data_IF_825866733735
#
_entry.id   IF_825866733735
#
_cell.length_a   1.000
_cell.length_b   1.000
_cell.length_c   1.000
_cell.angle_alpha   90.00
_cell.angle_beta   90.00
_cell.angle_gamma   90.00
#
_symmetry.space_group_name_H-M   'P 1'
#
loop_
_entity.id
_entity.type
_entity.pdbx_description
1 polymer ?
#
# COMPACT_ATOMS: atom_id res chain seq x y z
N UNK A 1 -15.80 12.58 -7.39
CA UNK A 1 -14.75 12.00 -6.88
C UNK A 1 -13.38 12.71 -7.15
N UNK A 2 -13.21 13.64 -6.18
CA UNK A 2 -11.52 14.45 -5.94
C UNK A 2 -10.29 13.87 -6.41
N UNK A 3 -9.66 14.18 -7.00
CA UNK A 3 -8.31 13.60 -7.10
C UNK A 3 -7.49 14.08 -6.13
N UNK A 4 -7.55 12.88 -4.98
CA UNK A 4 -6.72 13.11 -3.47
C UNK A 4 -5.72 13.94 -3.66
N UNK A 5 -5.37 14.89 -3.54
CA UNK A 5 -3.87 16.09 -3.85
C UNK A 5 -2.84 15.15 -3.02
N UNK A 6 -1.87 14.77 -3.70
CA UNK A 6 -0.37 14.05 -2.59
C UNK A 6 -0.50 14.73 -1.35
N UNK A 7 -1.10 14.55 -0.35
CA UNK A 7 -0.62 14.51 1.11
C UNK A 7 0.91 14.52 1.07
N UNK A 8 1.89 15.76 1.42
CA UNK A 8 3.65 15.11 1.79
C UNK A 8 3.36 14.04 2.80
N UNK A 9 4.58 13.46 2.84
CA UNK A 9 4.98 12.17 3.60
C UNK A 9 3.94 12.17 5.47
N UNK A 10 4.20 13.38 6.09
CA UNK A 10 3.26 13.94 6.58
C UNK A 10 1.58 13.55 7.27
N UNK A 11 1.05 13.72 6.00
CA UNK A 11 -0.07 13.80 5.66
C UNK A 11 -0.43 12.34 6.14
N UNK A 12 0.24 11.24 5.01
CA UNK A 12 0.30 9.96 4.66
C UNK A 12 0.37 9.17 6.52
N UNK A 13 1.73 10.03 7.41
CA UNK A 13 1.77 9.16 8.44
C UNK A 13 0.32 9.44 9.77
N UNK A 14 0.14 10.87 9.41
CA UNK A 14 -1.35 11.19 9.90
C UNK A 14 -2.66 10.39 9.78
N UNK A 15 -2.99 10.34 7.75
CA UNK A 15 -3.66 9.01 7.84
C UNK A 15 -4.11 7.72 8.25
N UNK A 16 -2.51 7.54 8.24
CA UNK A 16 -1.94 5.70 9.03
C UNK A 16 -2.19 5.52 10.53
N UNK A 17 -1.39 6.90 10.92
CA UNK A 17 -2.02 7.01 12.69
C UNK A 17 -3.61 7.14 12.56
N UNK A 18 -4.05 7.69 12.20
CA UNK A 18 -5.79 7.19 12.42
C UNK A 18 -6.56 6.72 12.44
N UNK A 19 -5.96 5.98 11.11
CA UNK A 19 -6.29 4.63 10.35
C UNK A 19 -6.10 3.44 11.42
N UNK A 20 -5.34 3.10 12.21
CA UNK A 20 -4.18 2.39 13.11
C UNK A 20 -4.04 2.44 13.99
N UNK A 21 -5.10 2.87 14.82
CA UNK A 21 -4.63 3.29 16.66
C UNK A 21 -3.62 2.23 17.05
N UNK A 22 -3.23 1.27 16.88
CA UNK A 22 -2.37 0.29 17.33
C UNK A 22 -0.89 0.21 16.45
N UNK A 23 -0.29 1.14 15.96
CA UNK A 23 0.55 1.60 14.87
C UNK A 23 1.73 1.25 15.89
N UNK A 24 2.93 0.88 16.10
CA UNK A 24 4.11 0.55 16.93
C UNK A 24 5.14 1.43 16.13
N UNK A 25 5.76 2.64 17.25
CA UNK A 25 6.87 3.23 16.01
C UNK A 25 7.56 2.58 15.14
N UNK A 26 7.99 1.10 15.01
CA UNK A 26 8.71 0.96 13.85
C UNK A 26 7.74 0.23 12.63
N UNK A 27 6.14 0.47 12.28
CA UNK A 27 5.50 0.67 11.39
C UNK A 27 5.69 2.11 10.87
N UNK A 28 5.98 3.21 11.28
CA UNK A 28 5.47 4.12 10.90
C UNK A 28 7.59 4.32 10.29
N UNK A 29 8.13 3.60 10.90
CA UNK A 29 9.90 3.81 10.43
C UNK A 29 9.59 3.38 8.56
N UNK A 30 8.56 1.84 8.95
CA UNK A 30 8.51 0.85 7.61
C UNK A 30 7.67 1.68 6.74
N UNK A 31 6.76 2.38 7.14
CA UNK A 31 5.96 3.66 6.25
C UNK A 31 6.86 4.32 5.54
N UNK A 32 7.87 4.94 6.49
CA UNK A 32 8.61 6.24 5.95
C UNK A 32 9.48 5.09 4.74
N UNK A 33 10.35 4.43 5.29
CA UNK A 33 10.66 3.58 3.85
C UNK A 33 10.14 3.05 2.80
N UNK A 34 8.97 2.90 2.78
CA UNK A 34 7.95 2.51 1.32
C UNK A 34 7.89 3.86 0.59
N UNK A 35 7.43 4.66 0.95
CA UNK A 35 7.45 5.91 1.13
C UNK A 35 8.58 6.58 -0.10
N UNK A 36 9.66 6.60 0.34
CA UNK A 36 10.87 7.20 -0.03
C UNK A 36 11.58 5.96 -1.30
N UNK A 37 11.67 4.73 -0.62
CA UNK A 37 12.25 3.83 -1.47
C UNK A 37 11.44 2.57 -2.38
N UNK A 38 10.28 2.30 -2.00
CA UNK A 38 9.14 1.96 -2.66
C UNK A 38 9.73 0.72 -2.68
N UNK A 39 9.07 0.02 -4.05
CA UNK A 39 9.33 -1.09 -4.48
C UNK A 39 10.62 -1.54 -5.56
N UNK A 40 11.32 -0.76 -5.31
CA UNK A 40 12.56 -0.70 -6.78
C UNK A 40 13.60 -1.70 -6.28
N UNK A 41 13.79 -2.42 -5.20
CA UNK A 41 14.50 -3.30 -5.15
C UNK A 41 13.66 -5.01 -5.48
N UNK A 42 12.21 -4.31 -5.86
CA UNK A 42 11.84 -6.00 -6.02
C UNK A 42 11.89 -6.35 -7.29
N UNK A 43 13.11 -7.08 -7.65
CA UNK A 43 13.22 -8.29 -8.50
C UNK A 43 13.51 -8.00 -9.82
N UNK A 44 13.78 -8.77 -10.59
CA UNK A 44 14.52 -8.82 -12.05
C UNK A 44 13.12 -9.02 -12.62
N UNK A 45 12.97 -8.20 -14.16
CA UNK A 45 11.96 -8.42 -15.15
C UNK A 45 10.73 -9.54 -14.76
N UNK A 46 11.40 -11.30 -14.74
CA UNK A 46 10.92 -12.01 -14.08
C UNK A 46 9.78 -12.29 -13.24
N UNK A 47 9.96 -10.94 -11.89
CA UNK A 47 9.08 -11.34 -10.93
C UNK A 47 7.68 -10.22 -10.98
N UNK A 48 8.54 -9.27 -11.96
CA UNK A 48 7.08 -8.31 -12.31
C UNK A 48 5.99 -8.87 -13.26
N UNK A 49 5.86 -9.97 -14.11
CA UNK A 49 5.19 -10.28 -14.79
C UNK A 49 4.42 -11.37 -13.79
N UNK A 50 5.11 -12.01 -12.70
CA UNK A 50 4.35 -12.94 -11.96
C UNK A 50 3.32 -12.28 -10.85
N UNK A 51 3.71 -10.91 -10.73
CA UNK A 51 2.99 -10.35 -9.40
C UNK A 51 2.07 -9.64 -10.31
N UNK A 52 2.15 -9.25 -11.46
CA UNK A 52 0.85 -8.36 -12.46
C UNK A 52 0.15 -9.55 -12.64
N UNK A 53 -0.11 -10.83 -12.89
CA UNK A 53 -0.61 -12.17 -12.87
C UNK A 53 -1.38 -12.18 -11.50
N UNK A 54 -0.83 -12.29 -10.48
CA UNK A 54 -1.23 -12.01 -9.16
C UNK A 54 -2.13 -11.07 -8.80
N UNK A 55 -2.09 -9.82 -9.06
CA UNK A 55 -2.60 -8.33 -9.30
C UNK A 55 -3.90 -8.58 -10.43
N UNK A 56 -3.79 -9.12 -11.20
CA UNK A 56 -4.71 -9.51 -12.23
C UNK A 56 -6.08 -10.30 -11.91
N UNK A 57 -5.42 -11.34 -11.16
CA UNK A 57 -6.51 -12.88 -10.65
C UNK A 57 -7.28 -12.53 -9.36
N UNK A 58 -6.23 -11.30 -8.29
CA UNK A 58 -6.79 -11.34 -7.08
C UNK A 58 -6.87 -9.92 -6.77
N UNK A 59 -6.59 -9.15 -6.90
CA UNK A 59 -5.87 -7.80 -6.90
C UNK A 59 -7.13 -6.29 -7.13
N UNK A 60 -8.01 -7.21 -7.77
CA UNK A 60 -9.49 -6.70 -8.15
C UNK A 60 -10.40 -7.09 -7.48
N UNK A 61 -10.33 -8.05 -6.41
CA UNK A 61 -11.46 -8.40 -5.73
C UNK A 61 -11.46 -7.71 -4.82
N UNK A 62 -12.52 -6.82 -4.69
CA UNK A 62 -13.42 -6.04 -3.31
C UNK A 62 -12.91 -6.68 -2.16
N UNK A 63 -11.44 -6.65 -1.72
CA UNK A 63 -11.32 -7.58 -0.17
C UNK A 63 -11.99 -7.05 0.89
N UNK A 64 -13.27 -7.37 1.17
CA UNK A 64 -14.41 -7.03 2.28
C UNK A 64 -14.12 -7.46 3.40
N UNK A 65 -12.49 -8.50 3.16
CA UNK A 65 -12.06 -8.95 5.02
C UNK A 65 -11.70 -7.60 5.45
N UNK A 66 -12.55 -7.73 6.73
CA UNK A 66 -11.84 -6.67 7.81
C UNK A 66 -12.38 -5.02 7.96
N UNK A 67 -13.34 -5.01 6.26
CA UNK A 67 -13.47 -3.50 6.25
C UNK A 67 -12.37 -2.51 6.15
N UNK A 68 -11.04 -3.05 5.13
CA UNK A 68 -10.42 -2.29 4.63
C UNK A 68 -9.95 -2.18 3.14
N UNK A 69 -9.43 -1.09 2.65
CA UNK A 69 -9.69 -1.03 1.13
C UNK A 69 -8.90 -1.89 0.63
N UNK A 70 -9.24 -2.51 -0.43
CA UNK A 70 -8.40 -3.14 -1.00
C UNK A 70 -7.01 -2.94 -1.59
N UNK A 71 -6.99 -1.47 -1.93
CA UNK A 71 -5.95 -0.66 -2.12
C UNK A 71 -5.74 0.44 -1.19
N UNK A 72 -4.98 0.68 -0.60
CA UNK A 72 -4.09 1.64 0.53
C UNK A 72 -3.00 2.72 -0.24
N UNK A 73 -3.40 3.86 -0.54
CA UNK A 73 -2.40 4.88 -0.76
C UNK A 73 -1.03 4.82 0.27
N UNK A 74 0.09 4.44 0.35
CA UNK A 74 1.56 4.61 1.64
C UNK A 74 2.15 5.98 0.75
N UNK A 75 1.53 6.91 0.12
CA UNK A 75 2.67 7.72 -0.18
C UNK A 75 3.66 7.59 -1.58
N UNK A 76 4.15 8.77 -1.94
CA UNK A 76 5.29 8.32 -2.80
C UNK A 76 4.97 8.49 -4.27
N UNK A 77 3.40 8.15 -4.82
CA UNK A 77 3.11 7.48 -5.67
C UNK A 77 2.76 6.04 -5.61
N UNK A 78 3.12 5.79 -4.39
CA UNK A 78 3.11 3.93 -4.17
C UNK A 78 1.24 3.67 -3.50
N UNK A 79 0.93 2.69 -3.46
CA UNK A 79 0.15 1.36 -2.79
C UNK A 79 0.07 0.07 -2.60
N UNK A 80 -0.22 -0.13 -1.49
CA UNK A 80 -0.49 -1.32 -0.84
C UNK A 80 -1.82 -2.03 -0.96
N UNK A 81 -1.51 -2.79 -2.10
CA UNK A 81 -2.59 -3.88 -2.23
C UNK A 81 -2.51 -5.22 -1.15
N UNK A 82 -3.86 -5.04 -0.80
CA UNK A 82 -4.16 -6.42 0.05
C UNK A 82 -4.82 -7.63 -1.11
N UNK A 83 -3.63 -8.45 -0.71
CA UNK A 83 -4.25 -9.59 -1.97
C UNK A 83 -5.19 -10.53 -1.35
N UNK A 84 -6.47 -11.33 -1.53
CA UNK A 84 -7.12 -11.95 -0.86
C UNK A 84 -6.47 -13.23 -0.40
N UNK A 85 -5.42 -14.00 -0.16
CA UNK A 85 -5.52 -15.57 -0.02
C UNK A 85 -6.14 -16.32 0.02
N UNK A 86 -7.16 -16.78 -0.47
CA UNK A 86 -8.22 -17.91 -0.21
C UNK A 86 -7.92 -18.58 0.72
#
# INVERSE_FOLDING_TARGET
MTPRQKGGLRAVLLEHAAAYPQMEPADFVKLIYQNEFGCEHMGSDGALDALRREYESEGCRENRREGRPAVEEIGGGFCRVYLDSG
#
